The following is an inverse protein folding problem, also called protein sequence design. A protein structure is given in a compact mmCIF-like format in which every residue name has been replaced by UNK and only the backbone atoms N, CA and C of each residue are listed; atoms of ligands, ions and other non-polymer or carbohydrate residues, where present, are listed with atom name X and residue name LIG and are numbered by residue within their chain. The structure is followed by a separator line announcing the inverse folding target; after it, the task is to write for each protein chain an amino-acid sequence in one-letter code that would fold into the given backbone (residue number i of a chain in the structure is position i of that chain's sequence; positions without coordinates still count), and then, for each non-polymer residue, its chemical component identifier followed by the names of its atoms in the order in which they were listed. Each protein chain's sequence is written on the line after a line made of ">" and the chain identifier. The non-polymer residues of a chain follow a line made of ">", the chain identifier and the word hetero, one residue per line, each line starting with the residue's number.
data_IF_205498114971
#
_entry.id   IF_205498114971
#
_cell.length_a   1.000
_cell.length_b   1.000
_cell.length_c   1.000
_cell.angle_alpha   90.00
_cell.angle_beta   90.00
_cell.angle_gamma   90.00
#
_symmetry.space_group_name_H-M   'P 1'
#
loop_
_entity.id
_entity.type
_entity.pdbx_description
1 polymer ?
#
# COMPACT_ATOMS: atom_id res chain seq x y z
N UNK A 1 -2.36 -18.10 -21.33
CA UNK A 1 -1.12 -17.84 -20.99
C UNK A 1 -0.44 -16.98 -21.36
N UNK A 2 0.75 -15.78 -20.83
CA UNK A 2 1.07 -14.84 -21.99
C UNK A 2 1.42 -15.78 -23.27
N UNK A 3 1.85 -16.45 -23.76
CA UNK A 3 1.65 -16.89 -25.04
C UNK A 3 0.48 -16.89 -25.99
N UNK A 4 -0.45 -17.43 -25.18
CA UNK A 4 -1.69 -16.77 -25.96
C UNK A 4 -2.30 -15.48 -25.73
N UNK A 5 -1.58 -14.75 -25.11
CA UNK A 5 -1.87 -13.96 -25.33
C UNK A 5 -1.30 -12.82 -26.35
N UNK A 6 -0.31 -13.19 -26.95
CA UNK A 6 0.79 -12.61 -27.84
C UNK A 6 1.83 -11.40 -27.31
N UNK A 7 2.22 -12.01 -26.25
CA UNK A 7 3.12 -11.16 -25.38
C UNK A 7 4.15 -11.72 -24.77
N UNK A 8 4.68 -13.11 -25.18
CA UNK A 8 5.95 -13.92 -25.00
C UNK A 8 7.25 -12.96 -25.01
N UNK A 9 7.29 -12.40 -26.12
CA UNK A 9 8.48 -11.46 -26.13
C UNK A 9 8.24 -10.13 -25.01
N UNK A 10 7.33 -9.61 -25.18
CA UNK A 10 7.28 -8.64 -24.16
C UNK A 10 7.28 -8.94 -22.24
N UNK A 11 6.74 -10.32 -22.47
CA UNK A 11 7.42 -10.90 -20.80
C UNK A 11 9.00 -11.24 -21.11
N UNK A 12 9.42 -11.94 -22.27
CA UNK A 12 11.01 -12.07 -21.51
C UNK A 12 11.95 -11.05 -21.40
N UNK A 13 11.37 -9.61 -22.60
CA UNK A 13 12.05 -8.40 -22.19
C UNK A 13 11.65 -7.76 -20.21
N UNK A 14 10.59 -8.39 -20.28
CA UNK A 14 10.19 -7.71 -18.86
C UNK A 14 10.85 -8.51 -17.69
N UNK A 15 11.00 -9.74 -17.69
CA UNK A 15 11.38 -10.60 -16.50
C UNK A 15 13.17 -10.59 -16.57
N UNK A 16 13.78 -10.03 -17.57
CA UNK A 16 15.48 -9.79 -17.71
C UNK A 16 15.49 -8.19 -17.38
N UNK A 17 14.55 -6.98 -17.21
CA UNK A 17 14.50 -5.58 -16.65
C UNK A 17 15.99 -6.11 -15.79
N UNK A 18 16.93 -5.48 -15.61
CA UNK A 18 17.96 -4.79 -14.55
C UNK A 18 18.36 -3.52 -14.07
N UNK A 19 17.41 -2.71 -14.82
CA UNK A 19 17.90 -1.24 -14.49
C UNK A 19 16.55 -1.02 -13.44
N UNK A 20 16.69 -0.32 -12.08
CA UNK A 20 15.89 0.48 -10.87
C UNK A 20 14.93 1.47 -12.43
N UNK A 21 14.15 1.30 -11.43
CA UNK A 21 13.34 2.57 -12.25
C UNK A 21 12.95 3.41 -11.61
N UNK A 22 12.87 5.01 -11.55
CA UNK A 22 12.51 5.92 -10.68
C UNK A 22 10.77 5.98 -11.03
N UNK A 23 10.36 6.24 -9.91
CA UNK A 23 9.18 6.30 -10.05
C UNK A 23 8.42 8.09 -10.48
N UNK A 24 7.71 7.50 -11.74
CA UNK A 24 6.88 8.96 -12.12
C UNK A 24 5.51 8.82 -12.49
N UNK A 25 5.00 9.58 -12.26
CA UNK A 25 3.49 9.61 -12.30
C UNK A 25 3.13 10.69 -13.70
N UNK A 26 2.75 10.59 -14.78
CA UNK A 26 2.17 11.74 -16.00
C UNK A 26 1.04 11.63 -15.87
N UNK A 27 0.30 12.70 -15.50
CA UNK A 27 -1.36 13.22 -15.47
C UNK A 27 -1.38 13.64 -17.13
N UNK A 28 -2.30 12.58 -17.41
CA UNK A 28 -2.86 12.67 -18.95
C UNK A 28 -3.35 14.18 -19.25
N UNK A 29 -3.65 14.77 -17.85
CA UNK A 29 -4.47 16.76 -18.04
C UNK A 29 -3.28 17.71 -18.09
N UNK A 30 -2.13 16.87 -17.43
CA UNK A 30 -1.38 17.86 -16.87
C UNK A 30 -1.20 18.60 -15.84
N UNK A 31 -2.43 18.34 -15.19
CA UNK A 31 -2.21 19.29 -13.64
C UNK A 31 -1.80 18.72 -12.51
N UNK A 32 -1.60 16.93 -12.18
CA UNK A 32 -1.20 16.72 -11.20
C UNK A 32 -0.19 15.80 -11.27
N UNK A 33 1.02 15.83 -12.79
CA UNK A 33 2.01 15.21 -12.62
C UNK A 33 3.01 15.28 -11.40
N UNK A 34 3.94 13.74 -11.30
CA UNK A 34 4.48 14.13 -10.00
C UNK A 34 5.90 12.96 -10.34
N UNK A 35 7.04 13.38 -9.89
CA UNK A 35 8.14 12.80 -10.80
C UNK A 35 9.50 12.41 -8.94
N UNK A 36 9.99 11.24 -9.61
CA UNK A 36 10.96 11.51 -8.19
C UNK A 36 10.43 10.82 -6.81
N UNK A 37 9.27 10.36 -6.63
CA UNK A 37 8.56 9.80 -5.50
C UNK A 37 9.17 8.57 -4.85
N UNK A 38 10.28 7.80 -5.52
CA UNK A 38 10.59 6.98 -5.35
C UNK A 38 11.54 6.59 -6.26
N UNK A 39 12.09 5.20 -5.95
CA UNK A 39 12.98 4.27 -6.81
C UNK A 39 12.29 3.03 -6.31
N UNK A 40 12.16 1.73 -7.60
CA UNK A 40 11.91 0.57 -7.49
C UNK A 40 13.05 0.12 -8.08
N UNK A 41 13.28 -1.19 -7.36
CA UNK A 41 14.21 -2.22 -7.73
C UNK A 41 14.01 -2.58 -9.07
N UNK A 42 15.31 -3.70 -9.78
CA UNK A 42 14.73 -4.44 -10.97
C UNK A 42 13.92 -5.26 -11.20
N UNK A 43 13.41 -5.62 -12.42
CA UNK A 43 12.37 -6.85 -12.09
C UNK A 43 13.26 -7.67 -12.45
N UNK A 44 14.51 -8.15 -13.03
CA UNK A 44 15.50 -9.03 -12.72
C UNK A 44 15.87 -9.14 -11.46
N UNK A 45 15.76 -11.09 -10.69
CA UNK A 45 16.14 -10.93 -9.43
C UNK A 45 17.90 -10.85 -9.11
N UNK A 46 18.26 -10.32 -7.81
CA UNK A 46 19.39 -10.25 -7.60
C UNK A 46 19.47 -10.43 -6.00
N UNK A 47 20.41 -10.56 -5.49
CA UNK A 47 20.56 -10.90 -3.82
C UNK A 47 21.42 -9.84 -3.37
N UNK A 48 20.44 -8.14 -3.72
CA UNK A 48 20.89 -7.26 -3.47
C UNK A 48 20.35 -6.09 -2.18
N UNK A 49 19.91 -6.99 -1.30
CA UNK A 49 18.89 -6.32 -0.30
C UNK A 49 17.48 -5.86 -0.54
N UNK A 50 17.25 -5.45 -1.79
CA UNK A 50 15.78 -5.46 -1.98
C UNK A 50 15.13 -6.67 -2.68
N UNK A 51 15.50 -7.75 -2.35
CA UNK A 51 14.45 -9.33 -2.63
C UNK A 51 13.26 -8.56 -2.24
N UNK A 52 12.54 -8.24 -0.66
CA UNK A 52 11.47 -8.69 -1.04
C UNK A 52 10.69 -7.26 -1.25
N UNK A 53 11.03 -5.78 -1.64
CA UNK A 53 10.83 -5.45 -2.19
C UNK A 53 10.27 -5.62 -3.68
N UNK A 54 11.57 -6.29 -4.54
CA UNK A 54 11.44 -7.29 -5.81
C UNK A 54 9.99 -7.86 -5.64
N UNK A 55 9.82 -8.64 -5.10
CA UNK A 55 8.86 -9.36 -4.69
C UNK A 55 7.27 -8.96 -4.86
N UNK A 56 7.57 -7.75 -3.37
CA UNK A 56 5.97 -7.38 -2.92
C UNK A 56 5.58 -6.50 -4.16
N UNK A 57 6.27 -5.93 -5.21
CA UNK A 57 6.12 -5.06 -6.07
C UNK A 57 5.43 -6.05 -7.67
N UNK A 58 6.00 -7.03 -7.40
CA UNK A 58 5.66 -8.14 -8.34
C UNK A 58 4.36 -8.82 -8.18
N UNK A 59 3.75 -9.48 -6.56
CA UNK A 59 2.63 -9.45 -5.99
C UNK A 59 1.76 -8.55 -5.98
N UNK A 60 1.98 -7.43 -5.73
CA UNK A 60 1.37 -6.10 -5.88
C UNK A 60 0.41 -5.93 -7.39
N UNK A 61 1.71 -5.67 -8.53
CA UNK A 61 0.95 -6.21 -9.95
C UNK A 61 -0.09 -6.76 -9.74
N UNK A 62 0.37 -8.29 -9.99
CA UNK A 62 -0.81 -9.47 -10.00
C UNK A 62 -2.02 -9.19 -9.40
N UNK A 63 -2.16 -8.71 -8.25
CA UNK A 63 -3.26 -8.44 -6.88
C UNK A 63 -4.03 -7.14 -7.66
N UNK A 64 -4.06 -6.53 -9.00
CA UNK A 64 -4.87 -5.48 -9.15
C UNK A 64 -6.40 -5.49 -9.11
N UNK A 65 -6.52 -7.16 -9.44
CA UNK A 65 -8.14 -7.03 -8.81
C UNK A 65 -8.40 -7.95 -7.18
N UNK A 66 -7.15 -7.68 -6.67
CA UNK A 66 -7.59 -8.31 -5.37
C UNK A 66 -6.95 -7.09 -4.10
N UNK A 67 -7.57 -5.47 -4.27
CA UNK A 67 -7.29 -4.49 -3.58
C UNK A 67 -6.85 -4.69 -2.30
N UNK A 68 -7.61 -5.71 -1.40
CA UNK A 68 -7.57 -5.43 0.19
C UNK A 68 -6.24 -6.48 0.46
N UNK A 69 -5.85 -7.47 -0.09
CA UNK A 69 -4.31 -8.18 -0.15
C UNK A 69 -3.16 -7.67 -0.67
N UNK A 70 -3.49 -6.50 -1.55
CA UNK A 70 -2.31 -5.41 -1.59
C UNK A 70 -2.27 -4.46 -0.56
N UNK A 71 -3.20 -3.84 -0.53
CA UNK A 71 -3.28 -3.38 0.69
C UNK A 71 -2.75 -3.84 1.99
N UNK A 72 -3.36 -4.73 2.23
CA UNK A 72 -2.59 -5.97 3.42
C UNK A 72 -0.72 -5.78 3.42
N UNK A 73 -0.38 -6.08 2.24
CA UNK A 73 0.80 -6.66 1.84
C UNK A 73 1.66 -5.07 2.33
N UNK A 74 0.77 -4.26 1.48
CA UNK A 74 1.90 -2.69 2.14
C UNK A 74 1.45 -2.51 3.51
N UNK A 75 0.77 -2.37 3.94
CA UNK A 75 0.94 -2.21 5.84
C UNK A 75 1.99 -3.24 6.24
N UNK A 76 2.23 -4.24 5.95
CA UNK A 76 2.87 -5.44 6.26
C UNK A 76 4.13 -5.22 5.82
N UNK A 77 4.54 -4.79 4.70
CA UNK A 77 5.82 -4.38 4.25
C UNK A 77 6.45 -3.31 3.79
N UNK A 78 5.43 -2.06 4.26
CA UNK A 78 5.66 -1.02 3.08
C UNK A 78 6.10 -0.91 2.21
N UNK A 79 5.58 -1.79 1.42
CA UNK A 79 6.02 -1.71 -0.53
C UNK A 79 4.69 -2.03 -0.91
N UNK A 80 4.43 -1.68 -2.31
CA UNK A 80 5.73 -0.91 -2.79
C UNK A 80 5.62 0.61 -2.55
N UNK A 81 6.71 1.43 -2.75
CA UNK A 81 6.29 2.87 -2.46
C UNK A 81 5.40 3.74 -3.32
N UNK A 82 4.42 4.20 -2.50
CA UNK A 82 3.33 4.72 -3.15
C UNK A 82 3.50 6.29 -2.79
N UNK A 83 2.73 6.89 -3.84
CA UNK A 83 2.95 8.28 -4.27
C UNK A 83 2.14 8.90 -3.31
N UNK A 84 2.50 9.68 -2.27
CA UNK A 84 2.01 10.16 -0.64
C UNK A 84 1.09 11.11 -1.49
N UNK A 85 -0.22 11.69 -0.59
CA UNK A 85 -0.94 13.12 -0.16
C UNK A 85 0.05 14.05 -0.43
N UNK A 86 0.11 14.71 -1.17
CA UNK A 86 0.60 16.38 -1.34
C UNK A 86 -0.28 16.72 0.06
N UNK A 87 -1.32 17.14 0.15
CA UNK A 87 -2.07 17.90 1.00
C UNK A 87 -3.09 16.58 1.93
N UNK A 88 -2.39 16.74 2.97
CA UNK A 88 -3.17 15.73 3.95
C UNK A 88 -4.30 15.69 4.98
N UNK A 89 -5.49 16.11 4.72
CA UNK A 89 -6.57 16.78 5.23
C UNK A 89 -7.36 16.06 6.14
N UNK A 90 -6.91 14.52 6.86
CA UNK A 90 -7.10 13.81 7.43
C UNK A 90 -7.63 14.03 8.42
N UNK A 91 -6.30 15.12 9.17
CA UNK A 91 -7.06 15.82 10.84
C UNK A 91 -7.92 16.70 11.24
N UNK A 92 -8.52 16.65 12.36
CA UNK A 92 -9.56 16.66 12.82
C UNK A 92 -10.95 16.23 12.18
N UNK A 93 -10.71 15.06 11.53
CA UNK A 93 -11.79 14.50 10.67
C UNK A 93 -12.36 13.37 12.01
N UNK A 94 -13.76 13.25 11.72
CA UNK A 94 -14.66 12.09 12.58
C UNK A 94 -13.66 11.05 12.95
N UNK A 95 -12.75 9.92 11.83
CA UNK A 95 -12.47 9.11 12.03
C UNK A 95 -10.60 9.13 12.26
N UNK A 96 -10.29 10.06 12.71
CA UNK A 96 -8.88 10.30 13.45
C UNK A 96 -8.35 11.36 12.15
N UNK A 97 -6.43 11.34 12.31
CA UNK A 97 -5.21 11.27 11.90
C UNK A 97 -4.71 9.79 10.84
N UNK A 98 -4.17 10.22 9.42
CA UNK A 98 -3.77 9.41 9.22
C UNK A 98 -2.16 9.67 8.61
N UNK A 99 -1.04 9.15 8.63
CA UNK A 99 0.00 9.94 8.37
C UNK A 99 0.21 9.80 6.93
N UNK A 100 0.71 10.76 6.44
CA UNK A 100 1.04 11.03 5.28
C UNK A 100 2.10 10.54 4.07
N UNK A 101 3.02 9.58 5.06
CA UNK A 101 4.38 8.68 4.69
C UNK A 101 3.21 7.39 4.39
N UNK A 102 2.67 6.51 5.99
CA UNK A 102 1.96 5.20 5.96
C UNK A 102 0.66 4.80 5.34
N UNK A 103 -0.23 6.23 5.10
CA UNK A 103 -1.55 5.86 4.68
C UNK A 103 -2.70 5.50 5.77
N UNK A 104 -3.54 5.31 5.55
CA UNK A 104 -4.31 4.30 6.42
C UNK A 104 -4.41 3.23 6.42
N UNK A 105 -4.60 2.45 8.20
CA UNK A 105 -3.58 1.57 8.29
C UNK A 105 -4.92 0.41 8.75
N UNK A 106 -5.94 1.01 9.30
CA UNK A 106 -7.03 0.29 9.56
C UNK A 106 -8.42 0.96 8.63
N UNK A 107 -9.62 0.18 9.08
CA UNK A 107 -11.16 0.93 9.04
C UNK A 107 -11.74 1.06 10.54
N UNK A 108 -12.18 1.93 10.96
CA UNK A 108 -12.96 1.81 12.26
C UNK A 108 -14.12 0.47 12.37
N UNK A 109 -14.03 0.31 13.52
CA UNK A 109 -15.65 0.03 13.99
C UNK A 109 -16.87 0.48 13.66
N UNK A 110 -17.71 0.07 13.00
CA UNK A 110 -19.29 0.51 12.34
C UNK A 110 -19.97 0.98 13.55
N UNK A 111 -20.62 2.07 13.75
CA UNK A 111 -21.15 2.86 14.63
C UNK A 111 -22.15 1.59 15.33
N UNK A 112 -23.02 1.08 14.37
CA UNK A 112 -23.72 -0.19 15.63
C UNK A 112 -23.12 -0.62 16.23
N UNK A 113 -21.60 -1.01 16.94
CA UNK A 113 -21.11 -1.39 17.98
C UNK A 113 -20.91 -0.98 18.47
N UNK A 114 -20.95 0.55 18.44
CA UNK A 114 -20.55 1.35 19.47
C UNK A 114 -22.53 1.49 20.14
N UNK A 115 -23.03 1.82 19.30
CA UNK A 115 -25.24 1.26 19.57
C UNK A 115 -25.43 0.44 20.60
N UNK A 116 -25.04 -0.74 19.80
CA UNK A 116 -25.69 -2.07 19.60
C UNK A 116 -24.65 -2.85 20.63
N UNK A 117 -23.25 -3.17 20.73
CA UNK A 117 -22.11 -4.30 21.23
C UNK A 117 -21.14 -3.19 22.26
N UNK A 118 -21.66 -1.97 22.58
CA UNK A 118 -20.59 -1.08 23.28
C UNK A 118 -19.31 -1.59 24.40
N UNK A 119 -19.96 -2.43 25.30
CA UNK A 119 -18.86 -3.03 26.21
C UNK A 119 -17.56 -4.42 25.00
N UNK A 120 -18.32 -4.55 24.20
CA UNK A 120 -17.32 -5.45 23.64
C UNK A 120 -16.48 -5.27 22.67
N UNK A 121 -16.72 -3.79 22.12
CA UNK A 121 -16.21 -2.59 20.91
C UNK A 121 -15.18 -1.96 22.07
N UNK A 122 -15.63 -1.46 23.17
CA UNK A 122 -14.75 -0.84 23.77
C UNK A 122 -13.13 -1.97 24.66
N UNK A 123 -13.83 -3.08 24.74
CA UNK A 123 -12.49 -4.08 24.94
C UNK A 123 -12.00 -4.56 23.70
N UNK A 124 -12.31 -4.66 22.63
CA UNK A 124 -11.78 -4.54 21.39
C UNK A 124 -10.89 -3.41 21.09
N UNK A 125 -11.10 -2.07 21.68
CA UNK A 125 -10.29 -0.81 21.37
C UNK A 125 -9.35 -0.85 22.09
N UNK A 126 -9.61 -1.19 23.27
CA UNK A 126 -8.43 -1.34 24.29
C UNK A 126 -7.02 -2.23 23.85
N UNK A 127 -7.33 -3.60 22.90
CA UNK A 127 -6.71 -4.45 22.42
C UNK A 127 -6.11 -3.72 21.01
N UNK A 128 -6.27 -2.73 20.77
CA UNK A 128 -5.47 -2.17 19.40
C UNK A 128 -4.31 -1.45 20.05
N UNK A 129 -4.13 -1.20 21.25
CA UNK A 129 -3.22 -0.10 21.77
C UNK A 129 -3.02 1.06 20.94
N UNK A 130 -3.99 1.70 20.81
CA UNK A 130 -4.50 2.87 20.44
C UNK A 130 -5.98 3.65 19.77
N UNK A 131 -6.57 4.65 19.75
CA UNK A 131 -7.60 4.69 19.61
C UNK A 131 -8.46 4.44 18.27
N UNK A 132 -9.56 4.09 18.22
CA UNK A 132 -9.99 3.83 16.87
C UNK A 132 -10.73 4.86 16.04
N UNK A 133 -9.04 4.60 15.47
CA UNK A 133 -9.08 5.56 13.82
C UNK A 133 -8.42 5.16 12.91
N UNK A 134 -8.59 5.00 11.78
CA UNK A 134 -8.30 4.90 10.76
C UNK A 134 -6.26 4.89 10.32
N UNK A 135 -5.93 5.86 11.52
CA UNK A 135 -4.29 5.38 11.15
C UNK A 135 -3.74 4.59 12.58
N UNK A 136 -4.67 3.97 13.18
CA UNK A 136 -4.31 3.29 14.43
C UNK A 136 -3.38 1.47 13.37
N UNK A 137 -1.65 1.10 13.83
CA UNK A 137 -1.89 -0.42 13.28
C UNK A 137 -2.79 -1.17 13.79
N UNK A 138 -2.95 -1.82 12.89
CA UNK A 138 -3.41 -3.50 12.72
C UNK A 138 -2.21 -4.67 13.86
N UNK A 139 -2.38 -5.36 14.66
CA UNK A 139 -1.29 -6.23 15.35
C UNK A 139 -0.01 -6.45 14.70
N UNK A 140 -0.53 -6.74 13.26
CA UNK A 140 0.62 -7.29 12.08
C UNK A 140 1.08 -6.28 11.55
N UNK A 141 0.21 -5.17 11.29
CA UNK A 141 1.07 -3.87 10.28
C UNK A 141 2.49 -3.64 10.72
N UNK A 142 3.73 -3.28 9.92
CA UNK A 142 4.84 -2.69 10.54
C UNK A 142 4.41 -1.59 10.82
N UNK A 143 5.40 -1.45 11.81
CA UNK A 143 5.39 0.01 12.47
C UNK A 143 6.96 0.33 11.96
N UNK A 144 6.46 1.23 10.92
CA UNK A 144 7.88 1.67 10.34
C UNK A 144 7.55 3.70 10.97
#
# INVERSE_FOLDING_TARGET
>A
SFEEAGCSTAYSSYVEGSNEVALSYTDPLGRNSESGFGTAPSVAWNADGHELERIIIQKWIANHMIGHEAWADFRRTGYPHMMMAVDNLSRGGMWGEVDSERGMRRLHYPQSEYDNNTENVQAAVTLLGGPDQHGTDVWWAKKN
#
